data_IF_182647076019
#
_entry.id   IF_182647076019
#
_cell.length_a   1.000
_cell.length_b   1.000
_cell.length_c   1.000
_cell.angle_alpha   90.00
_cell.angle_beta   90.00
_cell.angle_gamma   90.00
#
_symmetry.space_group_name_H-M   'P 1'
#
loop_
_entity.id
_entity.type
_entity.pdbx_description
1 polymer ?
#
# COMPACT_ATOMS: atom_id res chain seq x y z
N UNK A 1 -6.73 -11.91 -18.46
CA UNK A 1 -6.00 -10.91 -17.64
C UNK A 1 -6.27 -9.05 -18.66
N UNK A 2 -6.83 -8.60 -18.11
CA UNK A 2 -7.22 -6.86 -18.70
C UNK A 2 -6.00 -6.39 -19.17
N UNK A 3 -5.57 -5.81 -19.25
CA UNK A 3 -4.29 -4.62 -20.04
C UNK A 3 -4.27 -3.87 -19.10
N UNK A 4 -3.65 -3.35 -18.01
CA UNK A 4 -3.51 -2.45 -17.48
C UNK A 4 -2.12 -1.79 -17.93
N UNK A 5 -2.82 -0.71 -16.99
CA UNK A 5 -1.72 0.65 -17.23
C UNK A 5 -0.20 0.49 -16.09
N UNK A 6 0.49 1.71 -15.70
CA UNK A 6 1.68 1.56 -15.04
C UNK A 6 1.66 0.93 -13.57
N UNK A 7 2.31 0.51 -12.60
CA UNK A 7 2.51 0.09 -11.76
C UNK A 7 2.53 1.48 -10.42
N UNK A 8 2.10 1.14 -9.26
CA UNK A 8 2.76 2.26 -8.39
C UNK A 8 3.93 2.88 -8.21
N UNK A 9 4.78 1.80 -8.37
CA UNK A 9 5.71 1.28 -8.56
C UNK A 9 6.74 2.40 -9.34
N UNK A 10 6.24 2.48 -10.83
CA UNK A 10 6.52 3.27 -11.91
C UNK A 10 6.32 4.30 -11.57
N UNK A 11 4.88 4.52 -11.01
CA UNK A 11 4.36 5.97 -11.01
C UNK A 11 4.79 6.89 -10.24
N UNK A 12 4.93 6.58 -8.88
CA UNK A 12 6.14 7.22 -7.86
C UNK A 12 7.30 7.13 -8.23
N UNK A 13 8.39 6.48 -8.67
CA UNK A 13 10.04 6.56 -9.41
C UNK A 13 9.57 7.45 -10.58
N UNK A 14 8.42 8.35 -11.18
CA UNK A 14 8.26 9.44 -12.14
C UNK A 14 8.36 10.60 -11.34
N UNK A 15 8.08 10.83 -9.73
CA UNK A 15 7.35 11.70 -9.23
C UNK A 15 9.23 12.39 -8.63
N UNK A 16 9.08 13.95 -8.50
CA UNK A 16 10.09 14.51 -7.68
C UNK A 16 9.86 13.94 -6.03
N UNK A 17 10.92 13.41 -5.71
CA UNK A 17 11.32 12.74 -4.19
C UNK A 17 11.32 11.09 -4.31
N UNK A 18 10.62 10.77 -5.51
CA UNK A 18 10.00 9.62 -5.38
C UNK A 18 9.00 9.13 -4.74
N UNK A 19 7.97 9.77 -4.74
CA UNK A 19 6.89 9.79 -3.65
C UNK A 19 5.93 11.17 -4.76
N UNK A 20 4.28 10.35 -4.24
CA UNK A 20 3.28 11.11 -4.34
C UNK A 20 3.01 12.38 -3.90
N UNK A 21 2.41 13.01 -4.01
CA UNK A 21 1.45 14.13 -3.29
C UNK A 21 0.76 13.02 -2.19
N UNK A 22 0.62 13.72 -1.40
CA UNK A 22 -0.20 13.08 0.33
C UNK A 22 -1.41 12.73 -0.24
N UNK A 23 -2.33 13.63 -1.01
CA UNK A 23 -3.84 13.37 -1.32
C UNK A 23 -4.02 12.17 -2.29
N UNK A 24 -2.75 12.25 -3.14
CA UNK A 24 -2.46 10.66 -4.16
C UNK A 24 -1.90 9.58 -3.67
N UNK A 25 -0.95 10.23 -2.70
CA UNK A 25 -0.91 8.90 -1.91
C UNK A 25 -2.00 7.95 -0.88
N UNK A 26 -2.52 9.10 -0.24
CA UNK A 26 -3.48 8.53 0.99
C UNK A 26 -4.68 8.05 -0.24
N UNK A 27 -5.45 8.22 -1.31
CA UNK A 27 -6.23 8.32 -2.31
C UNK A 27 -6.00 6.70 -2.67
N UNK A 28 -4.77 6.82 -3.24
CA UNK A 28 -4.24 5.85 -3.91
C UNK A 28 -4.54 4.39 -2.89
N UNK A 29 -3.66 4.48 -1.70
CA UNK A 29 -3.52 3.57 -0.79
C UNK A 29 -4.99 3.46 -0.42
N UNK A 30 -6.10 3.61 -0.24
CA UNK A 30 -7.54 3.68 0.09
C UNK A 30 -7.43 2.81 -0.75
N UNK A 31 -7.49 2.66 -1.98
CA UNK A 31 -8.56 1.60 -3.61
C UNK A 31 -7.46 0.21 -3.35
N UNK A 32 -6.02 0.66 -2.62
CA UNK A 32 -4.96 -0.75 -2.67
C UNK A 32 -5.62 -1.46 -1.34
N UNK A 33 -6.39 -1.19 -0.56
CA UNK A 33 -6.86 -1.83 0.77
C UNK A 33 -8.35 -2.13 0.09
N UNK A 34 -9.07 -1.24 -0.33
CA UNK A 34 -10.25 -1.74 -0.91
C UNK A 34 -10.25 -2.92 -1.68
N UNK A 35 -9.11 -3.28 -2.63
CA UNK A 35 -8.81 -4.47 -3.34
C UNK A 35 -8.66 -5.50 -2.74
N UNK A 36 -8.03 -5.36 -1.71
CA UNK A 36 -7.34 -6.32 -0.25
C UNK A 36 -8.26 -6.60 -0.02
N UNK A 37 -9.21 -5.72 0.73
CA UNK A 37 -10.91 -6.19 1.73
C UNK A 37 -11.54 -7.04 0.93
N UNK A 38 -11.63 -6.75 -0.60
CA UNK A 38 -12.26 -7.85 -1.41
C UNK A 38 -11.70 -9.02 -1.81
N UNK A 39 -10.65 -8.91 -2.03
CA UNK A 39 -9.77 -10.42 -1.82
C UNK A 39 -10.17 -10.86 -0.47
N UNK A 40 -10.24 -10.43 0.55
CA UNK A 40 -10.45 -11.18 1.98
C UNK A 40 -11.56 -11.43 2.18
N UNK A 41 -12.82 -10.61 1.27
CA UNK A 41 -14.26 -11.28 1.23
C UNK A 41 -14.19 -13.07 0.43
N UNK A 42 -13.67 -12.89 -0.75
CA UNK A 42 -13.07 -14.13 -0.51
C UNK A 42 -12.58 -15.46 -0.34
N UNK A 43 -11.96 -14.99 1.13
CA UNK A 43 -11.32 -15.78 2.32
C UNK A 43 -9.56 -16.22 1.41
N UNK A 44 -9.17 -15.60 0.93
CA UNK A 44 -8.03 -15.19 0.56
C UNK A 44 -7.37 -14.16 1.25
N UNK A 45 -5.87 -14.09 1.02
CA UNK A 45 -4.82 -13.39 1.83
C UNK A 45 -3.61 -13.30 0.41
N UNK A 46 -2.69 -12.69 0.27
CA UNK A 46 -2.27 -11.61 -0.96
C UNK A 46 -1.13 -12.48 -0.65
N UNK A 47 -0.24 -12.13 0.41
CA UNK A 47 1.07 -12.07 0.85
C UNK A 47 1.93 -11.85 0.28
N UNK A 48 1.88 -10.68 -0.65
CA UNK A 48 2.99 -9.90 -1.33
C UNK A 48 2.65 -8.27 -1.58
N UNK A 49 1.86 -7.63 -0.88
CA UNK A 49 1.32 -6.34 -1.17
C UNK A 49 2.53 -5.56 -0.80
N UNK A 50 2.79 -4.43 -1.97
CA UNK A 50 3.69 -3.65 -2.39
C UNK A 50 3.94 -3.03 -3.55
N UNK A 51 4.21 -1.75 -3.96
CA UNK A 51 3.65 -1.06 -5.33
C UNK A 51 3.33 -1.39 -6.50
N UNK A 52 4.53 -2.54 -6.64
CA UNK A 52 4.86 -3.25 -8.05
C UNK A 52 3.51 -4.30 -7.94
N UNK A 53 3.33 -4.90 -7.29
CA UNK A 53 1.71 -5.46 -7.53
C UNK A 53 0.66 -4.12 -7.18
N UNK A 54 0.36 -3.34 -7.57
CA UNK A 54 -0.70 -2.58 -7.86
C UNK A 54 -0.38 -1.47 -9.20
N UNK A 55 -1.47 -1.99 -10.16
CA UNK A 55 -1.49 -0.54 -11.20
C UNK A 55 -2.21 0.24 -11.54
N UNK A 56 -2.57 1.52 -11.83
CA UNK A 56 -3.84 1.80 -12.37
C UNK A 56 -3.94 1.61 -13.79
N UNK A 57 -5.23 2.13 -14.05
CA UNK A 57 -6.40 1.81 -15.54
C UNK A 57 -5.17 2.22 -16.55
N UNK A 58 -5.88 2.00 -17.53
CA UNK A 58 -5.70 2.83 -18.93
C UNK A 58 -7.18 3.83 -19.04
N UNK A 59 -6.63 4.78 -20.05
CA UNK A 59 -7.32 5.66 -20.80
C UNK A 59 -8.50 6.14 -19.52
N UNK A 60 -9.54 5.72 -19.45
CA UNK A 60 -10.49 6.62 -18.82
C UNK A 60 -10.59 5.81 -17.52
N UNK A 61 -10.12 4.56 -17.17
CA UNK A 61 -9.74 3.89 -16.41
C UNK A 61 -8.16 4.37 -15.63
N UNK A 62 -7.80 5.37 -15.42
CA UNK A 62 -6.60 5.88 -14.86
C UNK A 62 -6.39 5.96 -13.69
N UNK A 63 -7.67 6.51 -12.71
CA UNK A 63 -7.84 6.42 -11.58
C UNK A 63 -8.50 5.46 -11.06
N UNK A 64 -8.82 4.25 -11.30
CA UNK A 64 -8.84 2.72 -10.76
C UNK A 64 -7.54 1.91 -10.60
N UNK A 65 -7.48 1.50 -9.34
CA UNK A 65 -6.20 0.87 -9.15
C UNK A 65 -6.54 -0.29 -8.87
N UNK A 66 -5.85 -1.06 -9.70
CA UNK A 66 -5.62 -3.15 -9.80
C UNK A 66 -5.16 -3.40 -9.18
N UNK A 67 -4.99 -4.73 -8.30
CA UNK A 67 -4.57 -5.60 -7.49
C UNK A 67 -3.54 -6.57 -8.27
N UNK A 68 -2.58 -7.01 -8.62
CA UNK A 68 -1.92 -8.04 -9.39
C UNK A 68 -1.09 -8.73 -8.90
N UNK A 69 -0.60 -10.10 -9.22
CA UNK A 69 -0.33 -10.85 -8.91
C UNK A 69 -0.51 -11.76 -7.26
N UNK A 70 -1.64 -12.25 -7.81
CA UNK A 70 -1.75 -13.65 -6.63
C UNK A 70 -1.13 -14.91 -6.62
N UNK A 71 0.00 -14.38 -7.35
CA UNK A 71 0.75 -16.40 -7.20
C UNK A 71 1.27 -16.81 -5.89
N UNK A 72 1.52 -15.88 -4.50
CA UNK A 72 1.39 -16.96 -3.49
C UNK A 72 0.39 -16.12 -2.67
N UNK A 73 -0.67 -15.67 -3.28
CA UNK A 73 -2.18 -16.08 -2.33
C UNK A 73 -2.27 -17.25 -1.88
N UNK A 74 -2.90 -17.14 -0.46
CA UNK A 74 -3.71 -18.36 0.05
C UNK A 74 -5.08 -18.28 0.91
N UNK A 75 -5.70 -19.17 0.16
CA UNK A 75 -7.15 -19.33 0.69
C UNK A 75 -6.95 -19.73 2.18
N UNK A 76 -7.64 -18.79 3.58
CA UNK A 76 -7.85 -18.87 4.76
C UNK A 76 -8.94 -19.42 5.19
N UNK A 77 -10.45 -19.81 4.12
CA UNK A 77 -11.12 -20.23 4.83
C UNK A 77 -11.19 -22.32 4.07
N UNK A 78 -11.54 -22.82 5.05
CA UNK A 78 -12.22 -24.13 4.68
C UNK A 78 -13.11 -24.05 3.67
N UNK A 79 -13.45 -25.58 3.60
CA UNK A 79 -14.42 -25.71 2.71
C UNK A 79 -16.31 -25.37 3.31
N UNK A 80 -16.13 -24.83 4.58
CA UNK A 80 -17.63 -24.65 5.66
C UNK A 80 -17.60 -23.08 5.36
N UNK A 81 -16.32 -22.35 5.04
CA UNK A 81 -16.46 -20.86 5.18
C UNK A 81 -15.95 -20.42 6.59
N UNK A 82 -15.17 -21.23 6.84
CA UNK A 82 -14.81 -21.10 8.55
C UNK A 82 -13.01 -20.55 8.81
N UNK A 83 -12.42 -20.05 9.50
CA UNK A 83 -10.98 -19.57 9.04
C UNK A 83 -10.40 -20.93 9.63
N UNK A 84 -9.34 -20.97 8.68
CA UNK A 84 -8.20 -22.34 9.24
C UNK A 84 -7.55 -22.64 10.00
N UNK A 85 -7.49 -23.19 11.37
CA UNK A 85 -6.27 -23.30 12.08
C UNK A 85 -5.16 -22.92 11.74
N UNK A 86 -4.65 -22.18 12.51
CA UNK A 86 -3.03 -21.48 12.18
C UNK A 86 -2.06 -22.86 11.84
N UNK A 87 -1.06 -22.89 10.72
CA UNK A 87 -0.12 -23.57 10.77
C UNK A 87 0.51 -23.40 12.24
N UNK A 88 1.67 -24.48 12.73
CA UNK A 88 2.74 -23.90 13.87
C UNK A 88 3.74 -23.22 13.35
N UNK A 89 4.57 -23.43 12.17
CA UNK A 89 5.13 -22.69 11.14
C UNK A 89 4.94 -22.56 9.82
N UNK A 90 5.11 -21.34 9.45
CA UNK A 90 5.25 -20.92 7.81
C UNK A 90 6.98 -20.42 7.31
N UNK A 91 6.99 -21.32 6.22
CA UNK A 91 8.11 -20.48 5.14
C UNK A 91 7.74 -19.18 5.00
N UNK A 92 8.65 -18.20 4.81
CA UNK A 92 9.09 -16.57 4.75
C UNK A 92 8.05 -16.40 3.22
N UNK A 93 7.14 -16.11 2.82
CA UNK A 93 6.98 -15.28 1.27
C UNK A 93 6.92 -14.06 1.50
N UNK A 94 7.02 -13.97 0.23
CA UNK A 94 6.74 -11.92 0.04
C UNK A 94 8.09 -11.56 0.40
N UNK A 95 7.95 -10.28 -0.25
CA UNK A 95 8.70 -9.27 -0.31
C UNK A 95 9.57 -8.54 0.81
N UNK A 96 10.80 -8.60 1.17
CA UNK A 96 10.90 -8.41 2.81
C UNK A 96 11.05 -7.21 3.23
N UNK A 97 11.06 -6.17 2.62
CA UNK A 97 10.73 -4.63 3.20
C UNK A 97 9.08 -4.84 3.35
N UNK A 98 7.93 -5.15 2.50
CA UNK A 98 6.56 -5.33 2.97
C UNK A 98 6.27 -6.21 3.72
N UNK A 99 7.01 -7.29 3.97
CA UNK A 99 6.74 -8.60 4.61
C UNK A 99 5.97 -7.74 6.21
N UNK A 100 4.87 -8.39 6.36
CA UNK A 100 4.48 -8.50 8.20
C UNK A 100 5.65 -8.90 8.94
N UNK A 101 5.58 -8.52 9.91
CA UNK A 101 6.52 -9.02 11.65
C UNK A 101 6.24 -10.79 11.59
N UNK A 102 4.79 -10.73 11.33
CA UNK A 102 4.49 -12.26 11.70
C UNK A 102 5.12 -13.20 10.13
N UNK A 103 4.99 -12.92 9.33
CA UNK A 103 6.13 -13.17 8.15
C UNK A 103 7.15 -13.18 8.63
N UNK A 104 7.70 -12.78 9.01
CA UNK A 104 9.37 -12.28 9.14
C UNK A 104 9.51 -13.38 10.87
N UNK A 105 8.44 -13.37 11.58
CA UNK A 105 9.03 -14.68 12.49
C UNK A 105 8.09 -15.94 12.03
N UNK A 106 8.26 -16.17 10.78
CA UNK A 106 7.44 -17.15 9.97
C UNK A 106 6.34 -17.42 11.13
N UNK A 107 4.98 -17.44 11.33
CA UNK A 107 4.03 -17.40 11.71
C UNK A 107 2.92 -17.59 10.69
N UNK A 108 1.80 -17.68 11.06
CA UNK A 108 0.58 -18.11 10.08
C UNK A 108 0.20 -16.46 9.95
N UNK A 109 -0.06 -16.21 8.62
CA UNK A 109 -0.51 -14.63 8.41
C UNK A 109 -2.02 -15.12 8.02
N UNK A 110 -3.12 -13.99 8.56
CA UNK A 110 -4.09 -13.59 8.37
C UNK A 110 -4.13 -12.06 7.49
N UNK A 111 -5.50 -11.62 7.68
CA UNK A 111 -6.01 -10.45 7.15
C UNK A 111 -5.10 -9.30 7.70
N UNK A 112 -5.05 -9.77 8.78
CA UNK A 112 -4.23 -7.58 9.62
C UNK A 112 -2.89 -8.09 8.59
N UNK A 113 -2.02 -8.84 8.76
CA UNK A 113 -0.93 -8.99 7.76
C UNK A 113 -0.51 -8.26 6.43
N UNK A 114 -1.51 -8.81 5.60
CA UNK A 114 -1.50 -7.78 4.14
C UNK A 114 -2.32 -6.68 4.72
N UNK A 115 -3.03 -6.37 5.59
CA UNK A 115 -3.15 -4.88 6.41
C UNK A 115 -1.57 -4.08 6.63
N UNK A 116 -0.80 -4.74 7.44
CA UNK A 116 0.69 -4.75 7.60
C UNK A 116 1.13 -3.76 6.57
N UNK A 117 1.66 -5.13 5.76
CA UNK A 117 2.15 -4.79 4.34
C UNK A 117 1.69 -3.63 3.85
N UNK A 118 0.39 -3.21 3.33
CA UNK A 118 -0.34 -2.05 2.84
C UNK A 118 0.34 -0.73 3.46
N UNK A 119 -0.20 -0.79 5.02
CA UNK A 119 0.48 0.21 5.45
C UNK A 119 1.51 0.45 5.15
N UNK A 120 2.76 -0.24 5.16
CA UNK A 120 4.25 -0.12 4.94
C UNK A 120 4.23 -0.17 3.05
N UNK A 121 3.11 0.00 2.18
CA UNK A 121 2.90 0.10 0.74
C UNK A 121 2.43 1.61 0.92
N UNK A 122 1.95 2.30 2.05
CA UNK A 122 1.06 3.84 2.17
C UNK A 122 2.36 4.43 2.62
N UNK A 123 3.12 4.05 3.07
CA UNK A 123 4.90 4.89 4.15
C UNK A 123 5.16 4.87 2.64
N UNK A 124 5.88 3.97 2.02
CA UNK A 124 6.91 3.72 0.71
C UNK A 124 6.63 4.70 -0.59
N UNK A 125 5.19 5.00 -0.89
CA UNK A 125 4.71 5.75 -1.51
C UNK A 125 4.27 7.20 -1.43
N UNK A 126 4.40 7.52 0.24
CA UNK A 126 4.36 8.93 0.87
C UNK A 126 5.35 9.72 1.64
N UNK A 127 6.07 8.72 1.99
CA UNK A 127 7.34 9.60 2.49
C UNK A 127 8.50 9.39 1.68
N UNK A 128 9.02 10.73 1.76
CA UNK A 128 10.00 10.74 0.86
C UNK A 128 11.57 9.75 1.22
N UNK A 129 11.63 9.59 2.36
CA UNK A 129 13.34 8.75 2.59
C UNK A 129 12.22 7.11 2.65
N UNK A 130 11.19 6.98 2.27
CA UNK A 130 10.34 5.82 2.06
C UNK A 130 10.59 5.10 3.21
N UNK A 131 10.49 3.70 3.48
CA UNK A 131 10.63 2.76 4.59
C UNK A 131 12.55 2.95 4.97
N UNK A 132 12.16 3.19 6.25
CA UNK A 132 13.66 3.28 6.67
C UNK A 132 14.54 2.08 6.54
N UNK A 133 13.97 0.82 6.40
CA UNK A 133 14.39 -0.25 6.39
C UNK A 133 14.42 -1.03 4.89
N UNK A 134 14.47 -0.41 3.95
CA UNK A 134 14.44 -0.72 2.65
C UNK A 134 15.57 -0.87 1.81
N UNK A 135 16.66 -0.24 2.44
CA UNK A 135 18.39 -0.52 1.60
C UNK A 135 18.58 -2.33 2.37
N UNK A 136 17.70 -3.02 3.27
CA UNK A 136 18.53 -3.85 4.04
C UNK A 136 17.84 -4.93 3.50
N UNK A 137 18.44 -6.23 3.17
CA UNK A 137 18.47 -7.46 2.49
C UNK A 137 18.11 -8.47 3.79
N UNK A 138 18.99 -8.34 4.86
CA UNK A 138 18.79 -9.62 6.05
C UNK A 138 16.94 -9.30 6.36
N UNK A 139 16.84 -10.55 6.41
CA UNK A 139 15.69 -10.69 7.06
C UNK A 139 15.00 -10.50 8.47
N UNK A 140 16.12 -10.62 9.68
CA UNK A 140 16.53 -10.64 10.96
C UNK A 140 16.83 -9.13 11.17
N UNK A 141 17.34 -8.09 10.34
CA UNK A 141 17.66 -7.35 10.27
C UNK A 141 16.36 -6.04 10.20
N UNK A 142 15.60 -6.37 8.74
CA UNK A 142 14.80 -5.90 8.72
C UNK A 142 13.62 -5.58 9.78
N UNK A 143 13.18 -7.28 10.08
CA UNK A 143 12.41 -7.10 11.72
C UNK A 143 13.07 -6.39 12.59
N UNK A 144 14.13 -6.18 12.88
CA UNK A 144 14.52 -5.07 14.11
C UNK A 144 14.38 -4.13 13.67
N UNK A 145 14.34 -3.60 12.51
CA UNK A 145 14.00 -2.25 12.62
C UNK A 145 12.69 -1.96 12.64
N UNK A 146 11.86 -2.76 12.10
CA UNK A 146 10.07 -2.98 12.14
C UNK A 146 9.91 -2.73 13.95
N UNK A 147 10.57 -3.47 14.48
CA UNK A 147 10.08 -3.73 15.78
C UNK A 147 10.51 -2.61 16.73
N UNK A 148 11.86 -2.05 16.20
CA UNK A 148 12.51 -0.40 16.76
C UNK A 148 11.13 0.67 16.68
N UNK A 149 10.89 0.70 15.06
CA UNK A 149 9.69 1.99 14.50
C UNK A 149 8.38 1.54 15.64
N UNK A 150 8.16 0.07 16.06
CA UNK A 150 7.09 0.23 16.90
C UNK A 150 6.85 0.88 18.14
N UNK A 151 8.12 0.80 18.63
CA UNK A 151 8.48 1.46 20.31
C UNK A 151 8.56 2.52 20.37
N UNK A 152 9.70 3.51 19.29
CA UNK A 152 10.33 4.71 19.83
C UNK A 152 10.93 5.55 18.95
N UNK A 153 10.87 4.73 17.35
CA UNK A 153 11.36 5.28 16.09
C UNK A 153 10.23 5.77 14.78
N UNK A 154 8.87 5.73 16.09
CA UNK A 154 7.94 5.79 15.00
C UNK A 154 7.77 7.62 14.25
N UNK A 155 8.35 8.57 15.10
CA UNK A 155 8.23 9.56 14.38
C UNK A 155 9.38 9.93 13.39
N UNK A 156 10.60 9.42 13.52
CA UNK A 156 11.71 8.82 12.32
C UNK A 156 11.29 8.32 11.02
N UNK A 157 10.05 7.63 10.85
CA UNK A 157 9.36 6.86 9.99
C UNK A 157 8.56 8.01 9.29
N UNK A 158 7.93 8.44 9.88
CA UNK A 158 7.18 9.46 9.04
C UNK A 158 7.16 10.59 8.91
N UNK A 159 8.51 11.29 8.98
CA UNK A 159 9.44 12.22 8.98
C UNK A 159 8.13 13.37 9.13
N UNK A 160 8.05 14.39 7.87
CA UNK A 160 7.26 15.40 8.06
C UNK A 160 5.87 15.47 7.49
N UNK A 161 5.50 14.07 7.74
CA UNK A 161 4.04 14.12 7.15
C UNK A 161 2.88 14.68 8.40
N UNK A 162 1.97 15.36 7.68
CA UNK A 162 0.55 16.15 9.04
C UNK A 162 0.00 15.52 9.77
N UNK A 163 -0.22 14.28 8.77
CA UNK A 163 -1.55 12.75 9.46
C UNK A 163 -0.56 11.79 10.56
N UNK A 164 0.19 12.61 11.14
CA UNK A 164 1.15 11.87 12.01
C UNK A 164 0.56 10.63 13.01
N UNK A 165 -0.57 11.31 13.75
CA UNK A 165 -1.44 10.89 14.88
C UNK A 165 -2.42 9.86 13.95
N UNK A 166 -2.61 9.91 12.40
CA UNK A 166 -3.60 9.12 12.04
C UNK A 166 -3.41 7.80 11.23
N UNK A 167 -1.87 8.14 11.07
CA UNK A 167 -1.22 6.89 10.76
C UNK A 167 -0.61 6.17 11.90
N UNK A 168 -0.31 6.84 13.27
CA UNK A 168 -0.35 5.88 14.45
C UNK A 168 -1.16 5.06 14.96
N UNK A 169 -2.58 5.71 14.86
CA UNK A 169 -3.78 5.16 15.43
C UNK A 169 -3.77 3.80 14.09
N UNK A 170 -3.81 3.88 13.30
CA UNK A 170 -3.76 2.50 11.83
C UNK A 170 -3.12 1.82 12.41
N UNK A 171 -2.00 2.14 12.59
CA UNK A 171 -0.64 1.10 12.89
C UNK A 171 -1.13 0.37 14.36
N UNK A 172 -1.35 0.91 15.26
CA UNK A 172 -1.75 0.88 17.00
C UNK A 172 -2.29 -0.50 16.59
N UNK A 173 -3.79 -0.33 15.75
CA UNK A 173 -5.54 -1.13 15.31
C UNK A 173 -4.43 -2.38 15.04
N UNK A 174 -3.65 -1.84 13.88
CA UNK A 174 -3.55 -3.03 13.16
C UNK A 174 -2.52 -4.28 14.24
N UNK A 175 -1.31 -3.88 14.52
CA UNK A 175 -1.03 -4.46 15.74
C UNK A 175 -2.09 -5.23 16.93
N UNK A 176 -2.70 -4.51 17.17
CA UNK A 176 -3.66 -4.81 18.42
C UNK A 176 -4.72 -6.20 17.75
N UNK A 177 -4.35 -6.80 17.02
CA UNK A 177 -5.31 -7.61 16.36
C UNK A 177 -4.46 -8.95 15.99
N UNK A 178 -5.06 -10.22 15.94
CA UNK A 178 -4.69 -11.25 16.04
C UNK A 178 -5.10 -11.99 14.92
N UNK A 179 -4.58 -13.53 14.43
CA UNK A 179 -5.26 -14.31 13.57
C UNK A 179 -6.31 -14.58 12.92
N UNK A 180 -7.01 -14.09 14.30
CA UNK A 180 -8.57 -14.48 14.61
C UNK A 180 -9.47 -13.84 14.59
N UNK A 181 -9.31 -12.13 14.34
CA UNK A 181 -9.81 -11.38 14.23
C UNK A 181 -9.90 -11.14 13.00
N UNK A 182 -11.36 -10.31 13.05
CA UNK A 182 -11.71 -9.38 12.16
C UNK A 182 -11.15 -8.06 11.45
N UNK A 183 -10.86 -7.48 10.60
CA UNK A 183 -10.31 -6.33 10.45
C UNK A 183 -11.20 -5.55 10.28
N UNK A 184 -11.62 -4.18 10.72
CA UNK A 184 -12.66 -3.07 10.58
C UNK A 184 -12.21 -2.44 10.00
N UNK A 185 -12.36 -2.39 8.38
CA UNK A 185 -11.50 -1.86 7.22
C UNK A 185 -12.56 -0.03 6.93
N UNK A 186 -13.73 0.26 7.68
CA UNK A 186 -14.21 0.76 7.69
C UNK A 186 -13.25 2.04 9.07
N UNK A 187 -12.95 1.61 10.00
CA UNK A 187 -12.54 2.37 11.05
C UNK A 187 -10.69 3.21 10.09
N UNK A 188 -10.09 2.00 9.18
CA UNK A 188 -8.95 2.36 8.55
C UNK A 188 -9.25 2.93 7.38
N UNK A 189 -10.25 3.18 7.11
CA UNK A 189 -10.88 4.66 5.99
C UNK A 189 -11.26 5.16 6.56
N UNK A 190 -11.39 5.54 7.63
CA UNK A 190 -12.36 6.82 8.44
C UNK A 190 -10.69 7.76 8.57
N UNK A 191 -10.03 6.98 9.22
CA UNK A 191 -8.41 7.21 9.40
C UNK A 191 -7.90 8.28 7.91
N UNK A 192 -7.43 7.22 7.14
CA UNK A 192 -7.58 8.28 6.22
C UNK A 192 -7.47 8.93 5.55
N UNK A 193 -9.30 9.14 5.06
CA UNK A 193 -10.18 10.57 5.56
C UNK A 193 -9.33 11.88 6.21
N UNK A 194 -9.64 11.45 7.30
CA UNK A 194 -9.31 12.37 8.14
C UNK A 194 -7.56 12.99 8.52
N UNK A 195 -7.06 11.91 7.99
CA UNK A 195 -5.80 12.35 7.71
C UNK A 195 -5.77 12.87 6.45
N UNK A 196 -6.11 12.69 5.60
CA UNK A 196 -5.83 13.60 4.27
C UNK A 196 -6.49 14.74 4.50
N UNK A 197 -7.91 15.43 5.45
CA UNK A 197 -8.35 16.62 5.42
C UNK A 197 -7.02 17.06 6.60
N UNK A 198 -6.33 16.79 7.47
CA UNK A 198 -5.38 17.35 8.21
C UNK A 198 -3.91 17.80 7.46
N UNK A 199 -3.98 16.83 6.49
CA UNK A 199 -2.67 17.15 5.89
C UNK A 199 -3.21 18.52 4.71
N UNK A 200 -4.24 18.93 4.75
CA UNK A 200 -5.10 19.73 3.93
C UNK A 200 -5.57 19.35 2.52
N UNK A 201 -5.78 18.72 2.35
CA UNK A 201 -6.57 17.84 1.09
C UNK A 201 -7.65 16.74 1.43
N UNK A 202 -8.05 16.07 0.28
CA UNK A 202 -8.52 14.90 -0.02
C UNK A 202 -8.39 13.75 -0.53
N UNK A 203 -8.96 12.66 0.14
CA UNK A 203 -8.07 10.83 -0.79
C UNK A 203 -9.41 11.24 -2.27
N UNK A 204 -10.46 12.02 -2.70
CA UNK A 204 -10.91 12.36 -3.46
C UNK A 204 -10.12 13.13 -4.79
N UNK A 205 -9.51 14.16 -3.85
CA UNK A 205 -8.65 14.36 -5.11
C UNK A 205 -7.60 13.98 -6.08
N UNK A 206 -7.82 15.17 -7.61
CA UNK A 206 -7.21 14.49 -8.75
C UNK A 206 -5.82 13.46 -8.15
N UNK A 207 -5.08 12.48 -8.76
CA UNK A 207 -4.64 11.77 -8.60
C UNK A 207 -2.50 12.53 -9.41
N UNK A 208 -1.64 12.62 -8.78
CA UNK A 208 -0.38 13.05 -9.22
C UNK A 208 -0.46 13.15 -11.04
N UNK A 209 -0.85 11.51 -11.37
CA UNK A 209 -0.69 10.99 -12.78
C UNK A 209 -1.85 11.59 -13.85
N UNK A 210 -2.76 12.24 -12.78
CA UNK A 210 -4.46 12.43 -14.01
C UNK A 210 -3.90 13.74 -14.26
N UNK A 211 -3.22 14.71 -13.75
CA UNK A 211 -2.73 16.24 -13.95
C UNK A 211 -1.76 16.45 -14.77
N UNK A 212 -0.45 15.64 -14.88
CA UNK A 212 0.38 15.57 -15.57
C UNK A 212 0.13 15.41 -17.00
N UNK A 213 -0.91 14.53 -17.39
CA UNK A 213 -1.29 13.73 -18.64
C UNK A 213 -2.06 15.16 -19.68
N UNK A 214 -2.88 15.89 -18.14
CA UNK A 214 -3.69 16.88 -18.90
C UNK A 214 -2.53 18.03 -19.45
N UNK A 215 -1.21 18.24 -19.22
CA UNK A 215 -0.14 19.28 -19.31
C UNK A 215 0.35 18.74 -20.91
N UNK A 216 0.28 17.66 -21.76
CA UNK A 216 1.01 16.63 -22.32
C UNK A 216 0.33 16.79 -23.80
N UNK A 217 0.07 17.93 -24.41
CA UNK A 217 -0.15 17.66 -25.84
C UNK A 217 0.43 19.19 -26.74
N UNK A 218 1.94 19.47 -26.82
CA UNK A 218 2.18 20.63 -28.03
C UNK A 218 0.94 20.25 -29.24
N UNK A 219 0.37 21.26 -29.74
CA UNK A 219 -0.18 21.11 -30.93
C UNK A 219 0.72 21.09 -31.63
N UNK A 220 1.72 20.44 -32.32
CA UNK A 220 2.28 21.13 -33.76
C UNK A 220 1.65 21.93 -34.47
N UNK A 221 1.79 23.18 -34.19
CA UNK A 221 1.78 24.28 -35.34
C UNK A 221 2.33 23.95 -36.71
N UNK A 222 2.24 22.96 -37.93
CA UNK A 222 2.47 23.10 -39.29
C UNK A 222 3.15 24.70 -39.32
N UNK A 223 4.01 25.17 -39.46
CA UNK A 223 4.60 26.36 -40.05
C UNK A 223 4.48 25.73 -41.80
N UNK A 224 3.67 25.94 -42.50
CA UNK A 224 3.42 26.39 -43.83
C UNK A 224 4.58 27.25 -43.89
N UNK A 225 5.53 27.10 -44.18
CA UNK A 225 6.48 27.86 -44.71
C UNK A 225 6.66 28.33 -46.37
N UNK A 226 5.60 28.93 -47.03
CA UNK A 226 5.65 29.38 -48.44
C UNK A 226 7.13 29.91 -48.36
N UNK A 227 7.63 29.16 -49.73
CA UNK A 227 8.43 29.46 -50.84
C UNK A 227 9.00 28.84 -51.79
#
# INVERSE_FOLDING_TARGET
MELVGKSLADLKNQRPGRVFSISTGLGASTQCLEACEDLHKYGFIHRDLKPANYACGLREKKRVIYILDFGIARRILNDKGELKTPRMTVKFKGTIPFASISCHRNTEMGPKDDCESWFYLLLDITVPQGLLWKAYSEKNEVLRIKEDIRKDKRDAQFGNLRCKEELGKIIDYIDSLHYHDHVDYSYIYKLLEEGALTAGGSVHNPYDWEVETARGTPVKRSSLYQA
#
